data_IF_984811452934
#
_entry.id   IF_984811452934
#
_cell.length_a   1.000
_cell.length_b   1.000
_cell.length_c   1.000
_cell.angle_alpha   90.00
_cell.angle_beta   90.00
_cell.angle_gamma   90.00
#
_symmetry.space_group_name_H-M   'P 1'
#
loop_
_entity.id
_entity.type
_entity.pdbx_description
1 polymer ?
#
# COMPACT_ATOMS: atom_id res chain seq x y z
N UNK A 1 10.05 15.03 1.68
CA UNK A 1 10.24 14.99 3.21
C UNK A 1 11.34 16.03 3.34
N UNK A 2 11.80 16.06 4.31
CA UNK A 2 12.75 16.92 4.93
C UNK A 2 13.54 15.94 6.21
N UNK A 3 14.64 16.37 6.29
CA UNK A 3 15.99 16.04 7.33
C UNK A 3 15.00 16.67 8.78
N UNK A 4 14.28 15.90 9.52
CA UNK A 4 14.21 16.52 10.80
C UNK A 4 15.23 15.92 12.07
N UNK A 5 16.37 15.47 11.83
CA UNK A 5 17.20 14.84 12.96
C UNK A 5 18.79 15.28 12.38
N UNK A 6 19.51 15.98 12.79
CA UNK A 6 20.65 16.10 12.49
C UNK A 6 21.48 14.99 12.69
N UNK A 7 21.74 14.11 13.37
CA UNK A 7 22.45 13.09 13.85
C UNK A 7 22.12 12.06 12.57
N UNK A 8 21.06 12.03 11.64
CA UNK A 8 20.71 10.93 10.51
C UNK A 8 22.08 10.29 9.90
N UNK A 9 23.19 11.59 9.40
CA UNK A 9 23.81 11.42 8.87
C UNK A 9 24.70 10.49 9.62
N UNK A 10 25.41 11.17 10.63
CA UNK A 10 25.89 10.73 11.88
C UNK A 10 25.40 8.95 12.24
N UNK A 11 24.58 8.57 12.53
CA UNK A 11 23.81 7.29 12.42
C UNK A 11 24.13 6.36 11.35
N UNK A 12 23.69 6.95 9.98
CA UNK A 12 24.21 6.13 8.76
C UNK A 12 25.72 6.11 8.95
N UNK A 13 26.56 7.14 9.05
CA UNK A 13 28.02 7.25 9.36
C UNK A 13 28.68 5.73 10.21
N UNK A 14 28.08 5.74 11.55
CA UNK A 14 28.29 4.14 11.98
C UNK A 14 27.98 3.47 11.42
N UNK A 15 27.07 2.74 10.48
CA UNK A 15 26.82 1.55 9.99
C UNK A 15 27.50 1.71 8.90
N UNK A 16 27.74 2.46 7.94
CA UNK A 16 29.08 2.20 6.52
C UNK A 16 29.87 2.09 7.21
N UNK A 17 30.97 2.95 8.28
CA UNK A 17 31.92 2.46 9.05
C UNK A 17 32.52 1.45 10.23
N UNK A 18 31.29 0.64 10.18
CA UNK A 18 31.47 -0.86 10.95
C UNK A 18 32.60 -1.25 10.34
N UNK A 19 33.70 -1.89 11.14
CA UNK A 19 34.75 -2.45 10.54
C UNK A 19 34.70 -3.88 10.22
N UNK A 20 33.20 -4.59 10.55
CA UNK A 20 33.09 -6.37 10.58
C UNK A 20 31.97 -5.73 9.33
N UNK A 21 31.22 -4.78 9.55
CA UNK A 21 29.81 -5.17 8.27
C UNK A 21 29.14 -4.30 7.59
N UNK A 22 29.75 -2.59 7.78
CA UNK A 22 29.57 -1.53 7.00
C UNK A 22 29.97 -1.73 5.33
N UNK A 23 31.03 -2.47 5.05
CA UNK A 23 31.16 -2.72 4.06
C UNK A 23 29.92 -3.92 2.84
N UNK A 24 29.46 -4.58 3.67
CA UNK A 24 28.48 -5.32 3.26
C UNK A 24 27.00 -4.56 2.61
N UNK A 25 27.06 -3.70 3.80
CA UNK A 25 25.65 -2.12 3.29
C UNK A 25 25.47 -1.82 2.26
N UNK A 26 24.87 -1.56 1.70
CA UNK A 26 24.49 -0.88 -0.08
C UNK A 26 23.46 0.42 0.48
N UNK A 27 22.77 0.17 1.48
CA UNK A 27 21.89 1.14 1.55
C UNK A 27 21.37 1.22 3.27
N UNK A 28 21.01 2.16 3.48
CA UNK A 28 20.42 2.44 4.98
C UNK A 28 18.95 3.03 4.93
N UNK A 29 17.83 2.54 5.04
CA UNK A 29 16.18 2.92 4.94
C UNK A 29 15.83 3.35 6.37
N UNK A 30 15.43 4.44 6.26
CA UNK A 30 14.69 5.20 7.66
C UNK A 30 13.05 5.04 7.57
N UNK A 31 12.54 4.86 8.44
CA UNK A 31 10.95 4.90 8.47
C UNK A 31 10.09 6.23 7.58
N UNK A 32 9.62 5.96 6.55
CA UNK A 32 8.69 7.31 6.21
C UNK A 32 7.31 7.50 7.55
N UNK A 33 8.00 8.97 7.70
CA UNK A 33 7.28 9.46 8.98
C UNK A 33 6.58 10.81 8.49
N UNK A 34 5.37 10.87 8.69
CA UNK A 34 4.68 12.06 8.24
C UNK A 34 4.26 13.39 9.79
N UNK A 35 4.26 14.77 9.08
CA UNK A 35 3.84 15.23 10.52
C UNK A 35 2.63 16.13 10.55
N UNK A 36 1.82 15.95 9.82
CA UNK A 36 0.63 16.02 9.72
C UNK A 36 -0.32 14.73 10.03
N UNK A 37 0.09 13.73 10.62
CA UNK A 37 -0.69 12.94 11.03
C UNK A 37 -2.08 12.91 12.34
N UNK A 38 -3.43 12.77 12.20
CA UNK A 38 -4.22 12.87 13.26
C UNK A 38 -4.10 11.70 14.00
N UNK A 39 -4.42 11.94 15.23
CA UNK A 39 -4.54 11.12 16.17
C UNK A 39 -5.13 9.84 15.91
N UNK A 40 -5.98 9.32 15.33
CA UNK A 40 -6.26 8.19 14.82
C UNK A 40 -6.43 8.12 13.34
N UNK A 41 -5.37 9.13 12.54
CA UNK A 41 -4.73 8.72 10.67
C UNK A 41 -6.38 7.78 9.94
N UNK A 42 -7.41 8.90 9.60
CA UNK A 42 -8.31 8.43 9.05
C UNK A 42 -8.11 7.87 7.68
N UNK A 43 -6.67 7.96 7.35
CA UNK A 43 -6.63 7.71 5.68
C UNK A 43 -5.53 6.21 5.83
N UNK A 44 -4.96 5.49 7.34
CA UNK A 44 -3.58 5.41 7.31
C UNK A 44 -2.67 5.27 7.09
N UNK A 45 -2.29 6.40 6.60
CA UNK A 45 -1.28 7.05 5.87
C UNK A 45 0.33 6.79 6.46
N UNK A 46 -0.04 6.56 8.10
CA UNK A 46 1.33 5.96 8.96
C UNK A 46 2.20 5.14 8.52
N UNK A 47 1.39 4.15 8.00
CA UNK A 47 1.62 2.39 7.85
C UNK A 47 2.54 1.90 8.80
N UNK A 48 1.81 2.18 10.22
CA UNK A 48 2.62 1.99 11.54
C UNK A 48 3.25 0.40 11.53
N UNK A 49 1.98 -0.42 11.18
CA UNK A 49 2.83 -2.03 11.22
C UNK A 49 4.10 -2.35 9.99
N UNK A 50 3.78 -1.73 8.85
CA UNK A 50 4.68 -2.11 7.85
C UNK A 50 6.31 -1.31 8.54
N UNK A 51 6.19 -0.48 8.59
CA UNK A 51 7.34 1.04 9.18
C UNK A 51 7.81 0.27 10.45
N UNK A 52 6.87 0.03 11.56
CA UNK A 52 7.40 -0.46 12.91
C UNK A 52 8.21 -1.93 12.78
N UNK A 53 7.19 -2.65 12.41
CA UNK A 53 7.47 -4.21 12.09
C UNK A 53 7.67 -4.72 10.77
N UNK A 54 7.16 -4.91 10.08
CA UNK A 54 7.79 -5.51 8.78
C UNK A 54 8.74 -5.16 8.17
N UNK A 55 9.29 -4.29 8.01
CA UNK A 55 10.45 -3.39 7.09
C UNK A 55 11.70 -3.89 8.17
N UNK A 56 11.71 -3.73 9.68
CA UNK A 56 12.22 -3.87 10.64
C UNK A 56 12.50 -5.65 10.69
N UNK A 57 11.49 -6.41 10.59
CA UNK A 57 11.90 -7.48 10.30
C UNK A 57 13.00 -8.37 8.95
N UNK A 58 13.18 -7.40 8.03
CA UNK A 58 14.06 -7.80 6.91
C UNK A 58 14.97 -7.97 7.24
N UNK A 59 15.69 -7.25 8.26
CA UNK A 59 17.06 -7.25 8.36
C UNK A 59 17.69 -8.61 9.26
N UNK A 60 17.22 -8.75 9.45
CA UNK A 60 17.24 -10.34 9.91
C UNK A 60 17.69 -10.94 8.39
N UNK A 61 16.97 -11.12 7.16
CA UNK A 61 17.09 -11.39 6.22
C UNK A 61 17.81 -10.64 4.64
N UNK A 62 18.65 -9.85 5.39
CA UNK A 62 19.79 -9.12 4.20
C UNK A 62 19.18 -7.80 4.10
N UNK A 63 18.03 -6.91 4.82
CA UNK A 63 17.61 -5.94 5.04
C UNK A 63 15.85 -5.31 4.28
N UNK A 64 15.71 -4.08 4.29
CA UNK A 64 14.54 -3.80 4.15
C UNK A 64 14.75 -3.31 2.44
N UNK A 65 13.34 -3.14 1.98
CA UNK A 65 13.27 -2.68 0.72
C UNK A 65 13.67 -1.15 0.42
N UNK A 66 13.98 -1.03 -0.67
CA UNK A 66 14.01 0.63 -0.71
C UNK A 66 13.45 1.25 -1.24
N UNK A 67 12.36 2.41 -0.30
CA UNK A 67 11.23 2.64 -0.84
C UNK A 67 11.06 4.48 -1.01
N UNK A 68 12.25 4.53 -1.84
CA UNK A 68 12.36 5.95 -2.41
C UNK A 68 13.00 7.25 -1.56
N UNK A 69 12.70 7.24 -0.21
CA UNK A 69 13.32 8.32 0.45
C UNK A 69 13.48 7.62 1.46
N UNK A 70 14.12 8.90 2.47
CA UNK A 70 15.07 8.98 3.98
C UNK A 70 15.97 7.56 3.85
N UNK A 71 16.99 7.84 2.52
CA UNK A 71 17.60 6.56 2.51
C UNK A 71 19.08 7.70 2.10
N UNK A 72 19.91 6.72 2.39
CA UNK A 72 21.49 6.60 2.43
C UNK A 72 22.35 5.63 1.55
N UNK A 73 22.54 5.96 0.53
CA UNK A 73 23.14 4.84 -0.86
C UNK A 73 24.82 5.15 -0.58
N UNK A 74 25.56 3.64 -0.79
CA UNK A 74 26.91 3.54 -0.93
C UNK A 74 26.75 3.71 -2.26
N UNK A 75 27.08 4.70 -2.91
CA UNK A 75 28.04 4.88 -4.26
C UNK A 75 28.16 4.04 -5.46
N UNK A 76 29.09 3.16 -4.88
CA UNK A 76 29.47 2.29 -5.40
C UNK A 76 28.33 0.87 -6.15
N UNK A 77 27.29 0.90 -5.17
CA UNK A 77 26.21 -0.37 -5.06
C UNK A 77 25.43 0.35 -5.99
N UNK A 78 24.91 1.47 -6.14
CA UNK A 78 24.08 2.07 -7.12
C UNK A 78 24.54 2.03 -8.01
N UNK A 79 25.83 2.90 -8.37
CA UNK A 79 26.45 2.02 -9.39
C UNK A 79 26.65 0.74 -10.52
N UNK A 80 26.21 -0.06 -9.74
CA UNK A 80 25.90 -1.54 -10.56
C UNK A 80 27.67 -2.31 -9.92
N UNK A 81 28.29 -1.58 -9.36
CA UNK A 81 29.20 -2.50 -8.45
C UNK A 81 28.71 -4.12 -7.96
N UNK A 82 28.70 -5.33 -7.89
CA UNK A 82 28.65 -6.40 -7.47
C UNK A 82 29.95 -6.62 -5.94
N UNK A 83 28.72 -6.86 -5.15
CA UNK A 83 29.08 -7.45 -3.69
C UNK A 83 30.22 -8.33 -4.12
N UNK A 84 31.40 -8.30 -3.23
CA UNK A 84 32.50 -9.20 -3.03
C UNK A 84 32.86 -9.90 -1.35
N UNK A 85 32.81 -10.71 -1.31
CA UNK A 85 32.92 -11.18 0.42
C UNK A 85 34.19 -10.40 0.67
N UNK A 86 35.16 -10.07 0.35
CA UNK A 86 36.33 -9.68 0.47
C UNK A 86 36.69 -7.58 -0.05
N UNK A 87 35.57 -7.32 -0.39
CA UNK A 87 35.05 -6.32 -0.65
C UNK A 87 35.73 -4.94 0.52
N UNK A 88 36.90 -4.03 0.43
CA UNK A 88 36.70 -3.35 1.75
C UNK A 88 37.20 -1.85 0.77
N UNK A 89 36.43 -0.98 1.33
CA UNK A 89 36.37 0.54 1.10
C UNK A 89 37.64 1.20 1.13
N UNK A 90 38.22 1.48 0.28
CA UNK A 90 39.88 2.46 0.05
C UNK A 90 39.38 3.41 0.30
N UNK A 91 39.01 3.84 2.15
CA UNK A 91 39.02 5.17 2.31
C UNK A 91 40.15 6.08 1.77
N UNK A 92 41.16 5.40 1.09
CA UNK A 92 42.95 6.50 1.24
C UNK A 92 42.40 6.72 -0.27
N UNK A 93 41.65 6.48 -0.90
CA UNK A 93 42.25 6.65 -2.63
C UNK A 93 40.83 7.95 -2.86
N UNK A 94 40.11 7.35 -1.52
CA UNK A 94 38.43 8.43 -1.84
C UNK A 94 39.23 9.38 -1.31
N UNK A 95 39.97 10.04 -0.45
CA UNK A 95 40.62 10.98 0.44
C UNK A 95 41.45 11.75 -1.10
N UNK A 96 42.43 11.06 -1.36
CA UNK A 96 43.50 11.23 -2.35
C UNK A 96 42.61 12.29 -3.55
N UNK A 97 41.31 11.94 -3.38
CA UNK A 97 41.13 12.10 -4.83
C UNK A 97 40.78 13.97 -4.50
N UNK A 98 41.31 14.74 -4.56
CA UNK A 98 41.79 16.02 -4.40
C UNK A 98 41.42 16.78 -5.93
N UNK A 99 40.56 17.17 -6.22
CA UNK A 99 40.63 17.76 -8.04
C UNK A 99 41.33 18.82 -7.78
N UNK A 100 42.47 18.81 -8.20
CA UNK A 100 43.53 20.20 -8.81
C UNK A 100 42.83 20.54 -9.97
N UNK A 101 41.27 20.27 -10.58
CA UNK A 101 41.00 21.11 -11.52
C UNK A 101 39.72 22.36 -11.09
N UNK A 102 39.91 23.58 -12.02
CA UNK A 102 39.32 24.56 -11.65
C UNK A 102 37.79 24.40 -11.40
N UNK A 103 37.26 25.23 -11.13
CA UNK A 103 35.59 25.43 -10.67
C UNK A 103 34.82 25.55 -12.46
N UNK A 104 35.51 26.26 -13.39
CA UNK A 104 34.97 26.57 -14.86
C UNK A 104 35.27 24.92 -16.00
N UNK A 105 36.57 24.14 -15.24
CA UNK A 105 36.08 22.77 -15.79
C UNK A 105 35.38 22.19 -15.38
N UNK A 106 35.26 21.70 -14.20
CA UNK A 106 34.08 21.02 -13.92
C UNK A 106 32.70 21.43 -13.98
N UNK A 107 32.73 22.19 -14.13
CA UNK A 107 31.21 23.15 -14.93
C UNK A 107 31.19 22.59 -16.30
N UNK A 108 31.95 22.62 -16.70
CA UNK A 108 31.84 21.97 -18.30
C UNK A 108 31.84 20.35 -18.72
N UNK A 109 32.92 20.42 -17.61
CA UNK A 109 32.18 18.74 -18.11
C UNK A 109 30.96 17.96 -16.90
N UNK A 110 30.60 18.64 -16.26
CA UNK A 110 28.79 18.50 -15.31
C UNK A 110 28.14 18.33 -16.96
N UNK A 111 28.02 19.80 -17.48
CA UNK A 111 27.27 19.97 -18.52
C UNK A 111 27.38 19.12 -19.87
N UNK A 112 28.19 18.28 -20.03
CA UNK A 112 28.36 16.94 -20.91
C UNK A 112 27.22 16.00 -20.02
N UNK A 113 27.97 15.80 -18.55
CA UNK A 113 26.91 14.34 -17.67
C UNK A 113 25.74 15.16 -17.38
N UNK A 114 24.87 16.52 -17.63
CA UNK A 114 23.71 16.49 -17.79
C UNK A 114 23.37 16.27 -18.90
N UNK A 115 23.88 16.25 -20.29
CA UNK A 115 23.39 16.20 -20.99
C UNK A 115 22.03 15.22 -21.68
N UNK A 116 20.71 15.38 -22.06
CA UNK A 116 19.87 14.61 -22.61
C UNK A 116 20.59 13.78 -23.43
N UNK A 117 21.21 13.80 -24.33
CA UNK A 117 22.32 12.55 -24.80
C UNK A 117 23.27 11.58 -23.94
N UNK A 118 23.41 11.87 -22.64
CA UNK A 118 24.29 11.11 -22.20
C UNK A 118 23.98 9.43 -21.80
N UNK A 119 22.73 9.62 -21.51
CA UNK A 119 22.63 8.48 -21.05
C UNK A 119 22.19 7.29 -22.26
N UNK A 120 22.49 7.72 -23.65
CA UNK A 120 21.98 6.88 -24.72
C UNK A 120 22.99 6.05 -25.14
N UNK A 121 22.43 4.78 -24.96
CA UNK A 121 23.49 3.56 -25.38
C UNK A 121 24.27 3.25 -24.06
N UNK A 122 23.94 4.05 -22.78
CA UNK A 122 24.43 3.43 -21.60
C UNK A 122 23.90 2.56 -21.00
N UNK A 123 24.61 1.77 -19.70
CA UNK A 123 23.99 1.00 -19.11
C UNK A 123 23.35 2.18 -17.76
N UNK A 124 22.88 3.04 -18.05
CA UNK A 124 22.01 3.79 -17.03
C UNK A 124 20.75 3.65 -16.87
N UNK A 125 20.22 3.42 -16.44
CA UNK A 125 18.11 3.25 -16.28
C UNK A 125 18.04 1.56 -16.15
N UNK A 126 19.67 0.43 -16.90
CA UNK A 126 18.84 -0.69 -17.42
C UNK A 126 20.04 -1.95 -16.57
N UNK A 127 21.10 -1.38 -15.89
CA UNK A 127 21.99 -2.49 -15.22
C UNK A 127 22.26 -1.66 -13.96
N UNK A 128 22.65 0.04 -13.83
CA UNK A 128 23.13 -0.03 -12.94
C UNK A 128 22.27 1.89 -12.73
N UNK A 129 22.44 3.11 -11.81
CA UNK A 129 21.88 4.16 -11.41
C UNK A 129 20.26 3.45 -10.89
N UNK A 130 19.02 4.39 -10.61
CA UNK A 130 17.76 4.35 -10.60
C UNK A 130 17.49 3.36 -11.79
N UNK A 131 16.84 2.02 -11.42
CA UNK A 131 16.01 1.80 -12.69
C UNK A 131 14.78 2.07 -13.28
N UNK A 132 15.09 1.79 -14.83
CA UNK A 132 13.99 2.11 -15.76
C UNK A 132 12.64 1.19 -16.04
N UNK A 133 11.64 2.34 -16.51
CA UNK A 133 10.45 0.83 -17.07
C UNK A 133 9.96 0.77 -16.06
N UNK A 134 9.31 0.63 -14.89
CA UNK A 134 8.52 0.54 -14.04
C UNK A 134 8.13 1.38 -12.66
N UNK A 135 6.51 1.67 -12.40
CA UNK A 135 6.31 2.64 -12.02
C UNK A 135 7.01 2.98 -10.17
N UNK A 136 7.40 1.96 -9.76
CA UNK A 136 8.13 1.61 -8.14
C UNK A 136 9.87 1.42 -8.62
N UNK A 137 10.12 2.50 -8.97
CA UNK A 137 11.47 2.17 -9.40
C UNK A 137 12.61 1.69 -8.22
N UNK A 138 12.15 2.32 -7.29
CA UNK A 138 12.91 2.46 -6.28
C UNK A 138 13.08 1.08 -5.57
N UNK A 139 11.85 0.52 -5.51
CA UNK A 139 11.71 -1.08 -4.83
C UNK A 139 12.66 -1.75 -5.82
N UNK A 140 12.47 -1.91 -7.52
CA UNK A 140 13.20 -2.93 -8.16
C UNK A 140 14.58 -2.49 -8.01
N UNK A 141 15.38 -1.37 -7.76
CA UNK A 141 16.19 -0.44 -7.55
C UNK A 141 17.37 -1.53 -6.62
N UNK A 142 16.56 -0.99 -5.36
CA UNK A 142 17.05 -1.78 -4.21
C UNK A 142 16.97 -3.51 -4.08
N UNK A 143 16.58 -4.04 -5.05
CA UNK A 143 15.61 -5.43 -5.65
C UNK A 143 16.83 -5.66 -6.13
N UNK A 144 17.33 -5.14 -6.93
CA UNK A 144 18.42 -5.10 -8.26
C UNK A 144 20.19 -5.25 -7.47
N UNK A 145 19.96 -3.93 -6.71
CA UNK A 145 21.17 -4.13 -5.68
C UNK A 145 21.36 -5.35 -4.67
N UNK A 146 20.44 -6.18 -4.51
CA UNK A 146 20.53 -7.23 -3.40
C UNK A 146 20.81 -8.03 -3.81
N UNK A 147 20.19 -8.29 -5.11
CA UNK A 147 20.76 -9.51 -6.27
C UNK A 147 22.01 -9.35 -6.79
N UNK A 148 22.81 -8.41 -6.47
CA UNK A 148 24.45 -8.06 -6.76
C UNK A 148 25.07 -8.72 -5.63
N UNK A 149 24.78 -9.00 -4.27
CA UNK A 149 25.01 -9.50 -3.22
C UNK A 149 24.88 -8.45 -2.49
N UNK A 150 24.72 -7.53 -2.45
CA UNK A 150 24.69 -6.04 -1.03
C UNK A 150 23.74 -6.61 -0.60
N UNK A 151 23.84 -5.86 1.01
CA UNK A 151 22.27 -5.97 1.91
C UNK A 151 22.11 -4.87 2.30
N UNK A 152 21.24 -4.35 3.13
CA UNK A 152 20.87 -2.79 3.64
C UNK A 152 20.65 -3.57 5.01
N UNK A 153 20.17 -1.64 5.73
CA UNK A 153 19.22 -2.16 6.96
C UNK A 153 18.86 -0.94 7.21
N UNK A 154 17.72 -1.49 8.11
CA UNK A 154 16.70 -0.30 8.25
C UNK A 154 17.34 0.42 9.82
N UNK A 155 16.93 1.43 9.32
CA UNK A 155 17.34 2.69 11.17
C UNK A 155 16.19 3.55 11.11
N UNK A 156 15.69 2.70 12.48
CA UNK A 156 14.44 3.62 13.01
C UNK A 156 15.26 4.14 14.85
N UNK A 157 15.60 5.55 14.72
CA UNK A 157 16.40 6.45 15.57
C UNK A 157 14.97 7.12 16.54
N UNK A 158 15.19 6.85 17.66
CA UNK A 158 14.15 7.51 18.72
C UNK A 158 13.72 9.10 18.07
N UNK A 159 14.11 9.75 17.75
CA UNK A 159 14.02 10.78 17.15
C UNK A 159 13.24 10.63 15.22
N UNK A 160 12.90 10.70 15.07
CA UNK A 160 12.33 10.82 13.74
C UNK A 160 13.44 11.19 12.30
N UNK A 161 14.27 10.42 11.98
CA UNK A 161 15.29 10.46 11.13
C UNK A 161 14.77 11.70 9.95
N UNK A 162 13.36 11.74 9.15
CA UNK A 162 13.08 12.15 8.39
C UNK A 162 11.20 12.30 8.72
N UNK A 163 11.35 13.71 7.74
CA UNK A 163 9.36 14.00 8.30
C UNK A 163 8.79 13.91 6.75
N UNK A 164 7.78 13.75 6.18
CA UNK A 164 6.92 14.03 5.13
C UNK A 164 6.02 14.78 5.17
N UNK A 165 4.68 15.15 4.63
CA UNK A 165 3.45 15.51 4.72
C UNK A 165 2.76 13.92 4.12
N UNK A 166 1.60 13.37 5.00
CA UNK A 166 1.11 12.32 4.14
C UNK A 166 -0.21 13.10 3.24
N UNK A 167 -1.32 12.46 2.41
CA UNK A 167 -2.33 12.64 1.37
C UNK A 167 -3.76 12.96 2.80
N UNK A 168 -4.21 14.53 2.17
CA UNK A 168 -5.10 15.01 3.02
C UNK A 168 -6.50 15.11 2.67
N UNK A 169 -6.52 14.11 1.59
CA UNK A 169 -7.94 13.26 1.06
C UNK A 169 -7.53 12.27 0.56
N UNK A 170 -8.72 11.04 0.55
CA UNK A 170 -9.35 10.05 0.58
C UNK A 170 -8.64 9.57 -1.00
N UNK A 171 -9.23 10.52 -1.78
CA UNK A 171 -9.08 10.73 -3.52
C UNK A 171 -7.21 10.46 -3.45
N UNK A 172 -6.66 11.37 -3.42
CA UNK A 172 -5.11 11.56 -3.19
C UNK A 172 -4.52 10.32 -2.50
N UNK A 173 -4.82 9.75 -1.53
CA UNK A 173 -4.52 8.27 -1.09
C UNK A 173 -4.71 7.26 -2.16
N UNK A 174 -5.72 7.09 -2.43
CA UNK A 174 -6.22 6.11 -3.33
C UNK A 174 -5.64 6.35 -4.54
N UNK A 175 -5.35 7.24 -5.14
CA UNK A 175 -4.55 7.63 -6.72
C UNK A 175 -3.23 7.10 -6.30
N UNK A 176 -2.63 7.45 -5.42
CA UNK A 176 -1.21 7.09 -5.11
C UNK A 176 -1.26 5.75 -4.89
N UNK A 177 -1.61 4.97 -4.09
CA UNK A 177 -1.83 3.33 -4.06
C UNK A 177 -2.12 2.46 -5.06
N UNK A 178 -2.75 3.32 -6.31
CA UNK A 178 -3.10 2.59 -7.41
C UNK A 178 -1.86 2.74 -7.95
N UNK A 179 -0.88 3.90 -8.03
CA UNK A 179 0.52 3.64 -8.90
C UNK A 179 1.14 2.97 -8.11
N UNK A 180 1.12 2.61 -6.65
CA UNK A 180 2.33 1.93 -6.58
C UNK A 180 1.66 0.26 -6.38
N UNK A 181 0.16 0.33 -5.83
CA UNK A 181 0.16 -1.40 -6.84
C UNK A 181 0.34 -1.63 -8.23
N UNK A 182 -0.28 -0.88 -8.87
CA UNK A 182 0.38 -0.77 -10.43
C UNK A 182 1.81 -1.34 -10.87
N UNK A 183 2.96 -0.41 -9.83
CA UNK A 183 4.36 -0.96 -10.01
C UNK A 183 4.79 -2.23 -9.51
N UNK A 184 3.76 -2.53 -7.94
CA UNK A 184 4.40 -4.19 -7.47
C UNK A 184 3.79 -5.03 -8.19
N UNK A 185 2.62 -4.77 -9.06
CA UNK A 185 2.38 -6.15 -9.95
C UNK A 185 2.97 -6.09 -10.96
N UNK A 186 3.73 -5.16 -11.87
CA UNK A 186 4.40 -4.92 -13.02
C UNK A 186 6.04 -5.77 -12.27
N UNK A 187 6.49 -5.51 -11.10
CA UNK A 187 7.64 -6.03 -10.71
C UNK A 187 7.39 -7.83 -10.75
N UNK A 188 5.95 -8.24 -9.81
CA UNK A 188 5.41 -9.44 -10.02
C UNK A 188 5.69 -10.17 -11.30
N UNK A 189 4.79 -9.49 -12.57
CA UNK A 189 4.92 -10.22 -13.66
C UNK A 189 5.73 -10.37 -14.55
N UNK A 190 6.96 -9.45 -14.19
CA UNK A 190 7.99 -9.50 -15.18
C UNK A 190 9.30 -9.86 -15.02
N UNK A 191 10.70 -9.79 -15.30
CA UNK A 191 11.77 -10.15 -15.63
C UNK A 191 12.09 -10.25 -13.96
N UNK A 192 12.15 -9.09 -13.28
CA UNK A 192 12.01 -8.45 -11.85
C UNK A 192 11.68 -9.12 -10.81
N UNK A 193 10.66 -10.22 -10.94
CA UNK A 193 10.15 -10.61 -9.87
C UNK A 193 11.02 -11.54 -8.96
N UNK A 194 10.81 -11.19 -8.03
CA UNK A 194 11.57 -11.33 -6.61
C UNK A 194 12.19 -13.13 -6.43
N UNK A 195 11.06 -13.84 -7.02
CA UNK A 195 11.55 -15.42 -6.81
C UNK A 195 12.21 -15.63 -8.14
N UNK A 196 11.91 -15.29 -9.34
CA UNK A 196 12.97 -15.47 -10.24
C UNK A 196 14.11 -15.00 -10.15
N UNK A 197 14.13 -13.67 -10.75
CA UNK A 197 15.30 -12.64 -10.44
C UNK A 197 16.21 -12.86 -9.48
N UNK A 198 15.65 -13.33 -8.12
CA UNK A 198 16.46 -13.56 -6.93
C UNK A 198 17.01 -14.88 -6.73
N UNK A 199 16.75 -15.76 -7.78
CA UNK A 199 16.61 -17.16 -7.51
C UNK A 199 18.83 -17.11 -7.89
N UNK A 200 19.13 -17.68 -6.51
CA UNK A 200 20.90 -18.29 -6.23
C UNK A 200 21.13 -16.59 -6.06
N UNK A 201 20.57 -15.94 -6.24
CA UNK A 201 20.95 -14.36 -5.50
C UNK A 201 20.44 -13.99 -4.48
N UNK A 202 19.94 -14.18 -3.86
CA UNK A 202 19.00 -13.61 -2.47
C UNK A 202 18.54 -14.88 -1.72
N UNK A 203 18.87 -14.74 -0.25
CA UNK A 203 17.84 -15.83 0.49
C UNK A 203 16.45 -16.22 0.51
N UNK A 204 15.85 -17.80 0.19
CA UNK A 204 14.47 -17.57 -0.29
C UNK A 204 13.74 -16.52 0.79
N UNK A 205 13.76 -16.72 1.93
CA UNK A 205 12.80 -15.77 2.79
C UNK A 205 12.54 -14.29 2.82
N UNK A 206 13.43 -13.85 1.82
CA UNK A 206 13.52 -12.26 1.20
C UNK A 206 12.72 -12.64 0.31
N UNK A 207 13.13 -13.19 -0.57
CA UNK A 207 12.83 -13.54 -2.04
C UNK A 207 11.23 -13.58 -1.53
N UNK A 208 10.52 -13.86 -0.47
CA UNK A 208 9.16 -14.58 -0.20
C UNK A 208 8.61 -13.00 0.30
N UNK A 209 8.86 -12.71 1.12
CA UNK A 209 8.75 -11.40 1.65
C UNK A 209 9.04 -9.97 0.93
N UNK A 210 9.44 -10.25 -0.07
CA UNK A 210 8.42 -8.99 -1.31
C UNK A 210 7.40 -9.21 -1.98
N UNK A 211 7.04 -10.68 -1.69
CA UNK A 211 5.50 -10.96 -2.57
C UNK A 211 4.59 -10.37 -1.97
N UNK A 212 4.34 -10.79 -0.46
CA UNK A 212 2.85 -9.71 -0.04
C UNK A 212 2.42 -8.38 -0.50
N UNK A 213 3.60 -7.60 -1.24
CA UNK A 213 3.92 -6.41 -1.41
C UNK A 213 3.82 -6.38 -2.84
N UNK A 214 4.04 -7.18 -3.43
CA UNK A 214 4.32 -7.00 -5.06
C UNK A 214 2.27 -7.64 -5.55
N UNK A 215 1.71 -8.44 -4.67
CA UNK A 215 0.82 -8.82 -4.80
C UNK A 215 -0.40 -8.40 -4.19
N UNK A 216 -0.28 -6.76 -4.02
CA UNK A 216 -1.08 -5.95 -3.12
C UNK A 216 -2.49 -6.07 -4.34
N UNK A 217 -2.04 -5.83 -5.68
CA UNK A 217 -3.37 -5.55 -6.46
C UNK A 217 -4.28 -6.48 -6.54
N UNK A 218 -3.22 -8.21 -6.87
CA UNK A 218 -3.97 -9.25 -6.89
C UNK A 218 -4.95 -9.45 -6.13
N UNK A 219 -5.03 -9.37 -5.04
CA UNK A 219 -5.52 -9.40 -3.65
C UNK A 219 -6.69 -8.80 -3.35
N UNK A 220 -7.54 -7.54 -4.66
CA UNK A 220 -8.56 -7.41 -4.82
C UNK A 220 -9.28 -8.35 -5.48
N UNK A 221 -9.12 -9.17 -6.22
CA UNK A 221 -10.38 -10.14 -6.46
C UNK A 221 -10.65 -10.80 -5.11
N UNK A 222 -10.04 -11.54 -4.44
CA UNK A 222 -10.64 -12.18 -2.90
C UNK A 222 -11.24 -11.36 -2.27
N UNK A 223 -10.60 -10.33 -2.33
CA UNK A 223 -11.72 -9.11 -1.55
C UNK A 223 -12.92 -8.86 -2.31
N UNK A 224 -13.22 -8.75 -3.47
CA UNK A 224 -14.61 -8.22 -4.18
C UNK A 224 -15.43 -9.51 -4.08
N UNK A 225 -14.54 -11.11 -4.16
CA UNK A 225 -15.47 -11.59 -4.04
C UNK A 225 -16.29 -11.94 -2.65
N UNK A 226 -15.79 -11.35 -1.36
CA UNK A 226 -16.32 -11.66 -0.32
C UNK A 226 -17.06 -10.09 -0.50
N UNK A 227 -16.83 -9.13 -0.79
CA UNK A 227 -17.94 -7.85 -0.24
C UNK A 227 -18.92 -8.11 -1.50
N UNK A 228 -19.23 -8.88 -2.38
CA UNK A 228 -20.29 -9.03 -3.25
C UNK A 228 -20.55 -10.07 -3.40
N UNK A 229 -19.96 -11.21 -3.62
CA UNK A 229 -20.98 -12.81 -3.63
C UNK A 229 -21.52 -13.04 -2.45
N UNK A 230 -21.54 -12.72 -1.06
CA UNK A 230 -22.03 -13.39 0.10
C UNK A 230 -23.14 -12.83 0.21
N UNK A 231 -22.99 -11.15 -0.37
CA UNK A 231 -24.25 -10.45 0.00
C UNK A 231 -25.28 -10.89 -0.98
N UNK A 232 -24.92 -11.45 -2.39
CA UNK A 232 -25.91 -11.99 -3.25
C UNK A 232 -26.77 -13.17 -3.06
N UNK A 233 -25.72 -13.78 -2.92
CA UNK A 233 -25.94 -15.38 -2.27
C UNK A 233 -27.31 -15.10 -1.39
N UNK A 234 -26.66 -14.62 -0.30
CA UNK A 234 -27.74 -14.14 0.76
C UNK A 234 -28.94 -13.78 0.32
N UNK A 235 -29.33 -13.02 -0.34
CA UNK A 235 -30.41 -12.55 -1.31
C UNK A 235 -30.76 -13.25 -1.60
N UNK A 236 -30.31 -14.79 -2.73
CA UNK A 236 -30.90 -15.36 -3.82
C UNK A 236 -31.28 -16.34 -2.97
N UNK A 237 -30.57 -16.55 -1.35
CA UNK A 237 -31.21 -17.78 -0.81
C UNK A 237 -30.26 -18.84 -0.67
N UNK A 238 -28.59 -18.82 -1.18
CA UNK A 238 -27.64 -19.72 -1.17
C UNK A 238 -26.58 -19.26 0.30
N UNK A 239 -26.50 -20.47 0.72
CA UNK A 239 -25.34 -20.27 1.99
C UNK A 239 -24.29 -20.29 1.70
N UNK A 240 -23.50 -19.87 2.00
CA UNK A 240 -21.98 -20.23 1.21
C UNK A 240 -20.88 -20.54 2.58
N UNK A 241 -21.39 -20.68 3.31
CA UNK A 241 -20.94 -20.53 4.55
C UNK A 241 -21.36 -21.87 5.53
N UNK A 242 -20.64 -22.46 6.30
CA UNK A 242 -21.62 -23.81 7.31
C UNK A 242 -22.28 -23.00 8.36
N UNK A 243 -22.99 -23.79 8.42
CA UNK A 243 -24.48 -23.82 9.59
C UNK A 243 -23.97 -23.46 10.75
N UNK A 244 -24.64 -22.37 11.47
CA UNK A 244 -23.79 -22.26 13.08
C UNK A 244 -23.96 -23.35 13.77
N UNK A 245 -25.18 -24.29 13.91
CA UNK A 245 -24.95 -25.64 14.63
C UNK A 245 -23.89 -26.45 14.09
N UNK A 246 -23.80 -26.55 12.78
CA UNK A 246 -22.50 -27.35 12.81
C UNK A 246 -20.86 -27.32 13.35
N UNK A 247 -19.98 -27.96 13.69
CA UNK A 247 -19.02 -28.26 13.88
C UNK A 247 -18.12 -27.61 13.08
N UNK A 248 -18.09 -27.45 11.53
CA UNK A 248 -17.69 -26.92 10.43
C UNK A 248 -17.71 -25.27 10.38
N UNK A 249 -18.56 -24.95 11.54
CA UNK A 249 -18.10 -23.60 12.03
C UNK A 249 -17.40 -22.60 12.18
N UNK A 250 -16.32 -23.59 12.91
CA UNK A 250 -15.25 -23.55 14.22
C UNK A 250 -14.17 -22.97 13.38
N UNK A 251 -13.65 -23.55 12.47
CA UNK A 251 -12.08 -23.08 11.65
C UNK A 251 -12.41 -21.20 11.34
N UNK A 252 -13.65 -21.36 10.38
CA UNK A 252 -14.15 -19.81 9.81
C UNK A 252 -14.30 -18.93 11.20
N UNK A 253 -14.53 -19.11 12.17
CA UNK A 253 -14.68 -17.91 13.53
C UNK A 253 -13.33 -17.84 13.86
N UNK A 254 -12.35 -19.01 13.99
CA UNK A 254 -11.51 -19.06 14.26
C UNK A 254 -10.34 -17.98 13.84
N UNK A 255 -10.21 -18.46 12.18
CA UNK A 255 -9.37 -17.57 11.69
C UNK A 255 -9.88 -16.48 11.54
N UNK A 256 -11.16 -15.96 11.36
CA UNK A 256 -11.75 -14.54 11.62
C UNK A 256 -11.15 -13.44 12.53
N UNK A 257 -11.97 -14.43 13.91
CA UNK A 257 -11.56 -13.93 15.07
C UNK A 257 -9.94 -13.92 15.41
N UNK A 258 -8.71 -14.55 15.48
CA UNK A 258 -7.36 -15.08 15.63
C UNK A 258 -6.71 -13.69 14.54
N UNK A 259 -7.13 -13.77 13.61
CA UNK A 259 -7.03 -12.46 12.30
C UNK A 259 -7.21 -11.47 13.08
N UNK A 260 -8.32 -10.94 12.95
CA UNK A 260 -8.39 -9.36 13.44
C UNK A 260 -7.87 -9.54 15.16
N UNK A 261 -8.10 -10.03 16.18
CA UNK A 261 -7.83 -9.83 17.16
C UNK A 261 -6.02 -9.54 17.19
N UNK A 262 -5.13 -10.93 16.05
CA UNK A 262 -3.40 -10.31 15.90
C UNK A 262 -3.54 -9.02 15.32
N UNK A 263 -3.96 -8.64 14.12
CA UNK A 263 -4.18 -7.60 13.34
C UNK A 263 -4.26 -6.08 14.34
N UNK A 264 -5.47 -6.24 15.17
CA UNK A 264 -5.58 -5.14 16.47
C UNK A 264 -4.46 -5.01 17.52
N UNK A 265 -3.96 -6.53 17.82
CA UNK A 265 -2.66 -6.28 19.15
C UNK A 265 -1.61 -5.52 17.93
N UNK A 266 -1.33 -6.04 16.86
CA UNK A 266 0.02 -5.45 16.28
C UNK A 266 -0.46 -4.38 15.92
N UNK A 267 -1.17 -3.76 15.91
CA UNK A 267 -1.95 -1.99 15.55
C UNK A 267 -1.47 -1.21 16.96
N UNK A 268 -2.24 -1.66 17.71
CA UNK A 268 -2.24 -1.20 18.91
C UNK A 268 -0.13 -1.09 19.63
N UNK A 269 0.30 -2.31 19.46
CA UNK A 269 1.32 -2.22 19.61
C UNK A 269 2.58 -1.47 18.69
N UNK A 270 2.55 -1.26 17.83
CA UNK A 270 3.02 -0.24 16.66
C UNK A 270 2.14 1.23 17.52
N UNK A 271 2.01 1.51 18.48
CA UNK A 271 1.33 2.57 19.22
C UNK A 271 0.18 3.34 18.53
N UNK A 272 -0.48 2.51 17.99
CA UNK A 272 -1.85 3.13 16.79
C UNK A 272 -3.01 3.22 18.32
N UNK A 273 -4.22 3.95 17.98
CA UNK A 273 -5.30 3.93 18.65
C UNK A 273 -6.25 2.92 18.00
N UNK A 274 -7.35 2.29 18.89
CA UNK A 274 -8.60 1.23 18.81
C UNK A 274 -8.86 2.17 17.60
N UNK A 275 -9.53 3.30 17.94
CA UNK A 275 -10.34 3.79 16.56
C UNK A 275 -9.47 3.93 15.18
N UNK A 276 -8.26 4.14 15.48
CA UNK A 276 -6.92 4.23 13.83
C UNK A 276 -6.96 2.93 13.85
N UNK A 277 -7.10 1.64 14.24
CA UNK A 277 -7.39 0.44 13.74
C UNK A 277 -8.49 0.44 12.96
N UNK A 278 -9.69 0.52 13.61
CA UNK A 278 -10.99 0.65 13.13
C UNK A 278 -11.02 1.46 11.22
N UNK A 279 -10.04 3.12 11.51
CA UNK A 279 -9.82 3.51 10.09
C UNK A 279 -8.70 2.71 8.90
N UNK A 280 -7.92 2.49 9.75
CA UNK A 280 -6.99 1.46 8.55
C UNK A 280 -7.45 -0.17 8.25
N UNK A 281 -8.59 -0.76 8.85
CA UNK A 281 -9.43 -1.71 8.38
C UNK A 281 -10.20 -1.13 7.31
N UNK A 282 -10.93 0.16 7.47
CA UNK A 282 -11.56 0.32 6.29
C UNK A 282 -11.00 1.36 5.31
N UNK A 283 -9.28 1.83 5.31
CA UNK A 283 -8.92 1.89 4.16
C UNK A 283 -8.30 1.03 3.51
N UNK A 284 -8.04 -0.03 3.69
CA UNK A 284 -7.81 -1.50 3.54
C UNK A 284 -8.67 -1.83 2.84
N UNK A 285 -10.01 -2.25 2.95
CA UNK A 285 -11.16 -2.40 2.42
C UNK A 285 -11.26 -1.57 0.97
N UNK A 286 -11.25 -0.41 0.95
CA UNK A 286 -11.05 1.20 0.22
C UNK A 286 -10.11 0.69 -1.11
N UNK A 287 -8.55 0.70 -0.40
CA UNK A 287 -7.33 0.08 -1.37
C UNK A 287 -7.90 -0.93 -2.07
N UNK A 288 -8.39 -1.69 -1.67
CA UNK A 288 -8.50 -3.47 -2.21
C UNK A 288 -9.63 -3.43 -2.99
N UNK A 289 -10.50 -3.11 -2.74
CA UNK A 289 -11.96 -2.39 -4.10
C UNK A 289 -11.37 -1.48 -4.83
N UNK A 290 -10.60 -0.62 -4.76
CA UNK A 290 -10.65 0.77 -6.01
C UNK A 290 -9.13 0.57 -6.48
N UNK A 291 -8.05 1.42 -5.64
CA UNK A 291 -7.08 1.30 -6.01
C UNK A 291 -5.98 -0.13 -6.93
N UNK A 292 -6.50 -1.46 -5.82
CA UNK A 292 -5.90 -2.13 -6.29
C UNK A 292 -6.62 -2.78 -7.41
N UNK A 293 -7.87 -3.03 -7.43
CA UNK A 293 -8.86 -2.81 -8.69
C UNK A 293 -8.47 -2.68 -10.15
N UNK A 294 -8.13 -1.06 -10.00
CA UNK A 294 -7.61 -0.38 -11.03
C UNK A 294 -6.28 -0.39 -11.62
N UNK A 295 -5.85 -0.61 -10.79
CA UNK A 295 -4.02 -1.47 -10.58
C UNK A 295 -3.92 -2.83 -11.64
N UNK A 296 -4.96 -3.78 -10.64
CA UNK A 296 -4.96 -5.12 -11.74
C UNK A 296 -5.30 -4.99 -12.71
N UNK A 297 -6.04 -4.38 -13.12
CA UNK A 297 -6.89 -4.47 -14.53
C UNK A 297 -5.61 -3.89 -15.59
N UNK A 298 -5.65 -2.30 -15.04
CA UNK A 298 -4.56 -2.10 -16.21
C UNK A 298 -2.96 -2.45 -16.47
N UNK A 299 -2.55 -3.31 -14.87
CA UNK A 299 -1.22 -3.95 -15.57
C UNK A 299 -1.91 -4.96 -16.82
N UNK A 300 -2.37 -5.66 -16.07
CA UNK A 300 -3.20 -7.28 -17.46
C UNK A 300 -3.05 -6.40 -18.27
N UNK A 301 -4.12 -5.12 -18.90
CA UNK A 301 -4.34 -4.45 -20.26
C UNK A 301 -3.16 -4.02 -20.77
N UNK A 302 -1.85 -3.37 -19.97
CA UNK A 302 -0.68 -3.19 -20.75
C UNK A 302 0.17 -4.62 -20.73
N UNK A 303 -0.01 -5.65 -20.32
CA UNK A 303 0.54 -6.86 -20.82
C UNK A 303 0.06 -7.19 -21.99
N UNK A 304 -1.40 -6.97 -22.02
CA UNK A 304 -1.80 -7.67 -23.51
C UNK A 304 -1.68 -6.21 -24.62
N UNK A 305 -1.00 -5.39 -24.01
CA UNK A 305 -0.43 -4.18 -25.19
C UNK A 305 -1.46 -3.18 -25.48
N UNK A 306 -2.53 -3.11 -24.80
CA UNK A 306 -3.30 -1.92 -24.74
C UNK A 306 -2.64 -0.84 -23.88
N UNK A 307 -3.10 0.61 -24.56
CA UNK A 307 -2.50 1.88 -23.70
C UNK A 307 -3.32 2.22 -22.39
N UNK A 308 -2.60 2.78 -21.60
CA UNK A 308 -2.53 3.32 -20.38
C UNK A 308 -3.58 4.06 -20.78
N UNK A 309 -5.24 3.74 -19.32
CA UNK A 309 -5.63 4.70 -18.14
C UNK A 309 -4.59 6.14 -18.24
N UNK A 310 -4.62 7.21 -18.59
CA UNK A 310 -3.47 8.30 -17.98
C UNK A 310 -4.37 8.56 -16.72
N UNK A 311 -3.32 8.49 -15.25
CA UNK A 311 -3.08 8.97 -14.16
C UNK A 311 -3.61 10.61 -14.12
N UNK A 312 -4.21 11.36 -13.80
CA UNK A 312 -4.24 12.57 -13.27
C UNK A 312 -3.26 12.65 -12.04
N UNK A 313 -2.35 13.25 -12.38
CA UNK A 313 -1.45 13.54 -10.97
C UNK A 313 -2.12 14.27 -10.35
N UNK A 314 -1.58 13.99 -8.92
CA UNK A 314 -2.41 14.87 -7.47
C UNK A 314 -1.96 16.03 -7.28
N UNK A 315 -2.13 17.12 -7.05
CA UNK A 315 -1.35 18.12 -6.00
C UNK A 315 -1.43 17.77 -5.13
N UNK A 316 -0.76 18.19 -3.89
CA UNK A 316 -0.29 17.92 -2.75
C UNK A 316 -0.82 18.99 -1.80
N UNK A 317 -1.44 19.84 -2.56
CA UNK A 317 -1.67 21.41 -1.55
C UNK A 317 -3.51 21.22 -1.63
N UNK A 318 -4.10 21.21 -0.25
CA UNK A 318 -5.32 21.24 -0.16
C UNK A 318 -5.58 22.37 0.45
N UNK A 319 -6.92 22.69 -0.18
CA UNK A 319 -7.60 24.14 0.34
C UNK A 319 -7.50 24.02 1.76
N UNK A 320 -7.50 25.33 2.84
CA UNK A 320 -8.05 25.75 3.67
C UNK A 320 -8.92 24.69 4.86
N UNK A 321 -10.30 25.00 3.94
CA UNK A 321 -11.42 23.84 4.18
C UNK A 321 -11.54 22.53 4.20
N UNK A 322 -10.27 22.20 3.44
CA UNK A 322 -10.03 20.88 3.38
C UNK A 322 -9.12 20.29 4.15
N UNK A 323 -8.42 21.09 4.70
CA UNK A 323 -7.31 20.65 5.68
C UNK A 323 -8.14 20.71 7.09
N UNK A 324 -9.12 21.81 7.24
CA UNK A 324 -9.66 22.20 8.64
C UNK A 324 -10.64 20.61 8.71
N UNK A 325 -11.05 19.77 8.08
CA UNK A 325 -11.92 18.39 7.70
C UNK A 325 -11.11 17.42 8.43
N UNK A 326 -9.64 17.88 7.78
CA UNK A 326 -9.49 16.36 7.85
C UNK A 326 -8.34 16.48 9.21
N UNK A 327 -8.51 17.54 9.93
CA UNK A 327 -7.99 17.74 10.58
C UNK A 327 -8.80 17.29 12.17
N UNK A 328 -10.09 17.74 11.81
CA UNK A 328 -11.66 17.10 12.52
C UNK A 328 -11.55 15.35 12.06
N UNK A 329 -10.87 14.88 11.48
CA UNK A 329 -11.18 13.80 11.15
C UNK A 329 -12.11 13.41 10.45
N UNK A 330 -12.64 14.06 9.32
CA UNK A 330 -13.15 14.13 8.64
C UNK A 330 -12.89 13.36 7.13
N UNK A 331 -13.22 12.23 6.61
CA UNK A 331 -12.95 11.85 5.25
C UNK A 331 -13.66 12.55 4.13
N UNK A 332 -12.66 12.97 3.18
CA UNK A 332 -13.44 14.26 2.40
C UNK A 332 -13.71 13.16 1.07
N UNK A 333 -14.90 13.04 0.66
CA UNK A 333 -15.78 12.59 -0.49
C UNK A 333 -15.85 13.81 -1.58
N UNK A 334 -15.75 15.11 -1.54
CA UNK A 334 -16.38 15.70 -2.16
C UNK A 334 -16.16 15.46 -3.81
N UNK A 335 -15.07 14.81 -4.54
CA UNK A 335 -14.13 14.89 -5.39
C UNK A 335 -15.20 13.59 -6.12
N UNK A 336 -15.39 14.06 -7.96
CA UNK A 336 -15.87 13.08 -8.65
C UNK A 336 -14.64 12.04 -9.11
N UNK A 337 -15.08 10.90 -8.91
CA UNK A 337 -14.14 9.63 -9.69
C UNK A 337 -15.10 8.42 -9.20
N UNK A 338 -14.77 7.55 -10.66
CA UNK A 338 -14.68 6.17 -10.23
C UNK A 338 -14.55 5.65 -9.37
N UNK A 339 -13.46 5.54 -8.89
CA UNK A 339 -13.32 5.01 -7.23
C UNK A 339 -14.64 5.30 -6.00
N UNK A 340 -14.92 6.26 -6.20
CA UNK A 340 -16.04 6.57 -5.42
C UNK A 340 -17.53 6.00 -5.67
N UNK A 341 -17.72 5.60 -6.88
CA UNK A 341 -19.04 5.08 -7.84
C UNK A 341 -18.67 3.78 -6.86
N UNK A 342 -17.57 3.23 -7.22
CA UNK A 342 -17.16 1.23 -6.81
C UNK A 342 -17.21 2.24 -5.28
N UNK A 343 -16.75 2.68 -4.50
CA UNK A 343 -17.02 2.38 -3.00
C UNK A 343 -18.31 2.34 -2.70
N UNK A 344 -19.44 3.60 -3.04
CA UNK A 344 -20.83 3.58 -2.84
C UNK A 344 -21.31 2.17 -3.08
N UNK A 345 -20.92 2.01 -4.61
CA UNK A 345 -22.04 0.89 -5.16
C UNK A 345 -21.89 -0.64 -4.06
N UNK A 346 -20.98 -0.70 -4.00
CA UNK A 346 -20.31 -2.12 -2.67
C UNK A 346 -20.91 -1.53 -1.47
N UNK A 347 -20.71 -0.29 -1.11
CA UNK A 347 -21.29 0.30 0.15
C UNK A 347 -23.37 -0.22 0.60
N UNK A 348 -23.95 0.24 -0.91
CA UNK A 348 -25.43 0.42 -0.86
C UNK A 348 -25.59 -1.30 -1.27
N UNK A 349 -25.14 -2.32 -1.70
CA UNK A 349 -25.42 -3.34 -1.97
C UNK A 349 -25.35 -4.70 -0.85
N UNK A 350 -24.55 -3.86 -0.05
CA UNK A 350 -24.50 -4.86 1.26
C UNK A 350 -25.60 -3.93 2.37
N UNK A 351 -25.47 -2.72 2.65
CA UNK A 351 -26.69 -2.44 3.20
C UNK A 351 -28.05 -2.87 2.15
N UNK A 352 -28.42 -3.25 1.27
CA UNK A 352 -29.55 -3.60 0.48
C UNK A 352 -29.42 -5.09 0.63
N UNK A 353 -28.03 -5.85 0.71
CA UNK A 353 -27.97 -7.14 1.61
C UNK A 353 -28.30 -7.14 2.81
N UNK A 354 -28.10 -6.44 4.09
CA UNK A 354 -28.56 -6.08 5.09
C UNK A 354 -30.52 -6.16 5.27
N UNK A 355 -30.55 -5.08 4.68
CA UNK A 355 -32.18 -5.21 4.60
C UNK A 355 -32.85 -6.52 4.23
N UNK A 356 -32.43 -7.03 3.08
CA UNK A 356 -33.32 -8.51 2.65
C UNK A 356 -32.77 -9.39 3.35
N UNK A 357 -31.76 -9.70 4.73
CA UNK A 357 -31.33 -10.48 5.69
C UNK A 357 -32.37 -10.19 6.67
N UNK A 358 -32.71 -8.77 7.17
CA UNK A 358 -33.51 -8.02 8.24
C UNK A 358 -34.88 -8.91 7.71
N UNK A 359 -35.40 -9.03 6.43
CA UNK A 359 -36.69 -9.21 6.09
C UNK A 359 -36.79 -10.66 5.57
N UNK A 360 -35.81 -11.23 5.72
CA UNK A 360 -35.97 -12.92 5.63
C UNK A 360 -36.30 -13.00 6.90
N UNK A 361 -35.53 -12.96 7.89
CA UNK A 361 -35.72 -13.09 9.31
C UNK A 361 -36.71 -12.93 9.81
N UNK A 362 -37.49 -11.50 9.59
CA UNK A 362 -38.68 -11.15 10.27
C UNK A 362 -40.38 -11.49 9.28
N UNK A 363 -39.76 -12.29 8.27
CA UNK A 363 -40.99 -12.74 7.69
C UNK A 363 -41.42 -14.29 7.65
N UNK A 364 -40.29 -14.66 8.21
CA UNK A 364 -39.64 -16.31 8.48
C UNK A 364 -40.12 -16.12 10.02
N UNK A 365 -40.97 -15.95 10.60
CA UNK A 365 -40.38 -15.26 12.30
C UNK A 365 -40.52 -16.56 12.81
N UNK A 366 -41.03 -17.96 12.32
CA UNK A 366 -41.50 -19.48 12.89
C UNK A 366 -40.00 -20.22 12.53
N UNK A 367 -39.05 -19.58 12.06
CA UNK A 367 -38.08 -20.21 11.51
C UNK A 367 -36.98 -19.51 11.60
N UNK A 368 -37.05 -18.17 12.52
CA UNK A 368 -36.13 -17.34 12.89
C UNK A 368 -34.77 -18.11 12.87
N UNK A 369 -34.72 -19.24 13.88
CA UNK A 369 -33.61 -20.12 14.51
C UNK A 369 -32.93 -20.38 13.28
N UNK A 370 -33.56 -21.03 12.15
CA UNK A 370 -33.19 -21.67 11.05
C UNK A 370 -32.52 -20.40 10.14
N UNK A 371 -33.27 -19.49 9.98
CA UNK A 371 -32.24 -18.45 9.25
C UNK A 371 -31.06 -18.11 9.81
N UNK A 372 -30.82 -18.06 10.71
CA UNK A 372 -29.62 -17.05 11.20
C UNK A 372 -28.63 -18.61 11.73
N UNK A 373 -29.32 -20.19 11.77
CA UNK A 373 -28.56 -21.33 11.64
C UNK A 373 -27.77 -21.25 10.43
N UNK A 374 -28.41 -21.00 9.14
CA UNK A 374 -28.34 -21.48 8.24
C UNK A 374 -27.39 -20.11 7.37
N UNK A 375 -27.53 -18.95 7.87
CA UNK A 375 -27.29 -17.16 6.92
C UNK A 375 -26.26 -16.56 7.69
N UNK A 376 -26.12 -16.97 9.06
CA UNK A 376 -25.82 -15.97 10.38
C UNK A 376 -23.98 -15.69 10.26
N UNK A 377 -23.21 -16.09 9.19
CA UNK A 377 -21.90 -15.86 8.71
C UNK A 377 -21.99 -14.80 7.75
N UNK A 378 -22.95 -14.90 6.68
CA UNK A 378 -23.32 -13.66 5.29
C UNK A 378 -23.95 -12.68 6.12
N UNK A 379 -24.81 -12.86 7.08
CA UNK A 379 -25.47 -11.71 7.82
C UNK A 379 -24.38 -11.17 8.52
N UNK A 380 -23.49 -11.70 9.29
CA UNK A 380 -22.56 -10.93 10.27
C UNK A 380 -21.39 -10.16 9.01
N UNK A 381 -21.76 -10.58 8.09
CA UNK A 381 -20.44 -10.33 7.09
C UNK A 381 -20.79 -8.82 6.44
N UNK A 382 -21.65 -8.90 6.31
CA UNK A 382 -22.80 -8.00 5.91
C UNK A 382 -22.67 -6.53 6.58
N UNK A 383 -23.69 -6.89 7.32
CA UNK A 383 -23.13 -6.04 9.00
C UNK A 383 -21.94 -5.65 9.26
N UNK A 384 -20.86 -6.00 9.40
CA UNK A 384 -19.63 -5.64 9.22
C UNK A 384 -18.87 -4.78 8.05
N UNK A 385 -19.28 -5.20 6.97
CA UNK A 385 -18.92 -4.20 5.93
C UNK A 385 -20.13 -2.94 5.80
N UNK A 386 -21.23 -2.97 6.61
CA UNK A 386 -22.30 -2.00 6.52
C UNK A 386 -21.49 -0.70 7.72
N UNK A 387 -21.25 -1.54 8.89
CA UNK A 387 -20.33 -0.77 9.50
C UNK A 387 -18.89 -0.07 9.32
N UNK A 388 -18.38 -0.74 8.36
CA UNK A 388 -16.94 -0.30 8.05
C UNK A 388 -17.30 0.89 7.21
N UNK A 389 -18.33 0.89 6.51
CA UNK A 389 -18.78 2.01 5.14
C UNK A 389 -19.71 2.73 6.14
N UNK A 390 -19.73 3.28 7.20
CA UNK A 390 -20.64 4.19 7.90
C UNK A 390 -20.53 5.52 7.75
N UNK A 391 -18.60 5.89 7.32
CA UNK A 391 -18.36 7.00 6.57
C UNK A 391 -18.91 7.32 5.50
N UNK A 392 -19.48 6.38 4.66
CA UNK A 392 -19.47 6.70 3.00
C UNK A 392 -21.09 6.48 2.93
N UNK A 393 -22.07 5.98 4.07
CA UNK A 393 -23.57 6.83 4.01
C UNK A 393 -23.80 7.81 4.64
N UNK A 394 -23.09 8.59 5.35
CA UNK A 394 -22.85 9.81 5.84
C UNK A 394 -22.57 10.61 4.89
N UNK A 395 -21.25 10.19 4.04
CA UNK A 395 -21.35 11.17 2.84
C UNK A 395 -22.40 11.65 2.14
N UNK A 396 -22.65 10.08 1.57
CA UNK A 396 -24.23 9.81 0.61
C UNK A 396 -25.31 10.65 1.12
N UNK A 397 -25.80 10.80 1.92
CA UNK A 397 -27.22 10.90 2.63
C UNK A 397 -27.58 12.14 3.46
N UNK A 398 -26.59 12.53 4.32
CA UNK A 398 -26.49 12.84 6.16
C UNK A 398 -25.75 14.47 5.50
N UNK A 399 -24.25 14.49 5.07
CA UNK A 399 -23.56 15.47 5.33
C UNK A 399 -23.78 16.65 4.03
N UNK A 400 -23.75 17.85 4.59
CA UNK A 400 -24.02 18.77 4.00
C UNK A 400 -23.14 19.71 3.75
N UNK A 401 -21.61 19.80 3.93
CA UNK A 401 -20.73 20.26 3.76
C UNK A 401 -20.25 20.15 2.35
N UNK A 402 -18.51 20.60 2.22
CA UNK A 402 -18.30 20.32 0.48
C UNK A 402 -17.66 19.23 0.70
N UNK A 403 -17.21 18.46 1.54
CA UNK A 403 -16.86 16.77 1.36
C UNK A 403 -17.73 15.87 1.63
N UNK A 404 -19.12 16.16 1.08
CA UNK A 404 -20.29 14.93 0.47
C UNK A 404 -19.77 14.80 -0.83
N UNK A 405 -20.50 13.61 -0.69
CA UNK A 405 -20.08 13.07 -1.90
C UNK A 405 -21.19 13.56 -3.04
N UNK A 406 -21.25 13.75 -4.28
CA UNK A 406 -21.63 14.50 -5.32
C UNK A 406 -22.61 13.57 -5.53
N UNK A 407 -23.77 14.20 -5.76
CA UNK A 407 -25.54 13.17 -6.15
C UNK A 407 -25.16 12.72 -7.42
N UNK A 408 -24.17 12.88 -8.11
CA UNK A 408 -24.50 11.86 -9.37
C UNK A 408 -23.71 10.85 -8.58
N UNK A 409 -22.97 10.33 -7.91
CA UNK A 409 -22.44 8.82 -7.22
C UNK A 409 -23.60 8.58 -6.52
N UNK A 410 -24.27 9.25 -5.76
CA UNK A 410 -25.59 8.72 -4.93
C UNK A 410 -26.21 8.20 -5.94
N UNK A 411 -26.98 8.80 -7.35
CA UNK A 411 -27.57 7.82 -8.09
C UNK A 411 -27.17 6.82 -8.15
N UNK A 412 -26.24 6.64 -9.52
CA UNK A 412 -25.06 5.76 -9.68
C UNK A 412 -25.15 4.34 -8.74
N UNK A 413 -24.86 4.79 -7.59
CA UNK A 413 -24.45 3.32 -6.79
C UNK A 413 -25.75 3.13 -6.30
N UNK A 414 -26.62 3.92 -6.14
CA UNK A 414 -28.44 3.09 -6.20
C UNK A 414 -28.64 2.44 -6.61
N UNK A 415 -28.63 2.85 -8.30
CA UNK A 415 -29.23 2.30 -9.41
C UNK A 415 -28.08 0.54 -9.63
N UNK A 416 -26.80 0.91 -9.84
CA UNK A 416 -25.86 -0.20 -9.68
C UNK A 416 -26.57 -1.49 -8.39
N UNK A 417 -26.07 -0.55 -7.69
CA UNK A 417 -26.74 -1.71 -6.36
C UNK A 417 -27.80 -2.39 -6.45
N UNK A 418 -29.33 -2.05 -6.82
CA UNK A 418 -30.51 -2.55 -6.79
C UNK A 418 -30.24 -3.37 -8.46
N UNK A 419 -29.71 -2.96 -9.53
CA UNK A 419 -29.54 -4.04 -10.51
C UNK A 419 -28.89 -5.26 -10.28
N UNK A 420 -27.68 -4.64 -9.44
CA UNK A 420 -27.03 -6.30 -8.97
C UNK A 420 -28.04 -7.12 -8.26
N UNK A 421 -28.83 -6.14 -7.01
CA UNK A 421 -29.83 -7.45 -6.52
C UNK A 421 -30.76 -7.83 -7.23
N UNK A 422 -31.03 -7.33 -8.71
CA UNK A 422 -32.45 -7.62 -9.02
C UNK A 422 -31.89 -8.66 -9.94
N UNK A 423 -30.79 -8.65 -10.51
CA UNK A 423 -30.19 -10.07 -11.37
C UNK A 423 -30.01 -10.78 -10.52
N UNK A 424 -29.69 -11.00 -9.46
CA UNK A 424 -29.15 -11.88 -8.70
C UNK A 424 -30.61 -12.50 -7.86
N UNK A 425 -31.44 -11.87 -8.13
CA UNK A 425 -33.08 -12.40 -7.63
C UNK A 425 -33.79 -13.42 -8.74
N UNK A 426 -32.84 -12.95 -9.78
CA UNK A 426 -33.56 -13.23 -11.13
C UNK A 426 -32.64 -15.19 -11.05
#
# INVERSE_FOLDING_TARGET
MYSNNSKSIKYSLCIFMDEEKGDEIAYIQFPQKFNNLTKNDIYGSSFRVIQQLELAGLDANGGPMYIGTGCFHRREALCGKQYEKNYKVDWKKLNDTKANESASVLEETCKVLASCTFEHNTPWGKEMGLKYGILVEDIITGLSIKCRGWKSMYLNPEREGFLGVAPTTLLQLLVQHTRWAEGHLQIFLSRYCSLVYGYKRIPLKLRLAYCPFNLWAANCLATLYYVVVPCLCLLKGFSLFPKISSPWVVPFVYVAFVHRAYSLGEFLWCGGTFRGWCNDQRVWLFKRTTSYFFAFFQTILKLLGYSQLTYALTAKVSDENVSERYEQELIEFGATSPMFDILATLAMLNLFGSFGAIKKVILDADEDFKVLDQFGLQILLCLVLVTINLPVYQALFFRKDNGKMPSSVTYKSIIFALLACTVAMY
#
